data_IF_069838203480
#
_entry.id   IF_069838203480
#
_cell.length_a   1.000
_cell.length_b   1.000
_cell.length_c   1.000
_cell.angle_alpha   90.00
_cell.angle_beta   90.00
_cell.angle_gamma   90.00
#
_symmetry.space_group_name_H-M   'P 1'
#
loop_
_entity.id
_entity.type
_entity.pdbx_description
1 polymer ?
#
# COMPACT_ATOMS: atom_id res chain seq x y z
N UNK A 1 27.08 -5.02 0.56
CA UNK A 1 26.70 -5.82 1.88
C UNK A 1 26.50 -4.69 3.00
N UNK A 2 25.35 -4.57 3.18
CA UNK A 2 24.35 -3.82 4.26
C UNK A 2 24.23 -5.27 5.87
N UNK A 3 25.24 -5.90 5.95
CA UNK A 3 25.19 -7.00 6.76
C UNK A 3 24.67 -6.75 8.19
N UNK A 4 23.48 -6.75 8.60
CA UNK A 4 22.83 -6.38 10.04
C UNK A 4 21.77 -5.68 9.75
N UNK A 5 21.32 -5.08 8.65
CA UNK A 5 20.15 -4.23 8.35
C UNK A 5 19.02 -5.36 7.68
N UNK A 6 18.02 -5.26 7.74
CA UNK A 6 16.93 -6.50 6.95
C UNK A 6 16.55 -6.04 5.79
N UNK A 7 17.84 -5.88 4.50
CA UNK A 7 17.32 -5.39 3.61
C UNK A 7 17.39 -6.73 2.52
N UNK A 8 16.60 -7.07 1.42
CA UNK A 8 16.42 -7.62 0.68
C UNK A 8 18.01 -7.09 -0.55
N UNK A 9 19.08 -7.55 -0.80
CA UNK A 9 20.11 -6.89 -1.78
C UNK A 9 19.80 -7.40 -3.08
N UNK A 10 20.56 -6.88 -4.42
CA UNK A 10 20.33 -8.10 -5.59
C UNK A 10 19.47 -8.11 -6.18
N UNK A 11 18.43 -7.48 -6.15
CA UNK A 11 17.10 -6.91 -6.98
C UNK A 11 17.57 -6.66 -8.19
N UNK A 12 17.04 -7.18 -9.43
CA UNK A 12 17.34 -6.69 -11.04
C UNK A 12 15.92 -5.95 -11.33
N UNK A 13 15.93 -4.96 -11.35
CA UNK A 13 14.86 -4.19 -11.49
C UNK A 13 14.71 -3.48 -13.15
N UNK A 14 15.99 -4.44 -13.96
CA UNK A 14 15.72 -3.69 -15.52
C UNK A 14 14.52 -4.16 -16.50
N UNK A 15 13.59 -5.34 -15.73
CA UNK A 15 12.56 -5.58 -16.46
C UNK A 15 11.44 -4.11 -16.51
N UNK A 16 11.78 -3.30 -15.05
CA UNK A 16 10.52 -2.35 -14.92
C UNK A 16 11.08 -1.24 -15.69
N UNK A 17 12.55 -1.13 -16.22
CA UNK A 17 12.60 0.31 -16.71
C UNK A 17 12.12 0.95 -17.67
N UNK A 18 11.00 0.23 -18.41
CA UNK A 18 10.49 0.51 -19.76
C UNK A 18 9.62 1.42 -18.82
N UNK A 19 9.38 1.90 -17.98
CA UNK A 19 7.64 2.02 -16.90
C UNK A 19 8.55 3.55 -16.65
N UNK A 20 10.00 3.95 -16.40
CA UNK A 20 10.90 5.45 -15.56
C UNK A 20 10.22 6.60 -16.36
N UNK A 21 9.80 6.37 -18.22
CA UNK A 21 8.99 7.40 -18.82
C UNK A 21 7.88 7.60 -18.40
N UNK A 22 7.00 7.45 -17.69
CA UNK A 22 5.69 7.61 -17.30
C UNK A 22 5.62 8.44 -16.27
N UNK A 23 5.19 9.77 -16.29
CA UNK A 23 4.68 10.00 -14.58
C UNK A 23 3.41 9.11 -13.81
N UNK A 24 3.73 7.97 -13.65
CA UNK A 24 2.98 7.31 -12.85
C UNK A 24 2.73 7.75 -11.46
N UNK A 25 1.30 7.81 -10.85
CA UNK A 25 0.94 8.08 -9.79
C UNK A 25 -0.41 7.59 -8.88
N UNK A 26 0.11 6.66 -8.04
CA UNK A 26 -1.49 6.25 -7.24
C UNK A 26 -1.69 6.88 -6.28
N UNK A 27 -2.42 7.86 -7.26
CA UNK A 27 -3.23 8.89 -6.68
C UNK A 27 -4.83 8.82 -6.11
N UNK A 28 -4.60 8.83 -4.51
CA UNK A 28 -5.88 8.40 -4.22
C UNK A 28 -6.44 7.04 -3.55
N UNK A 29 -7.43 6.37 -3.09
CA UNK A 29 -7.68 5.11 -3.07
C UNK A 29 -7.81 3.93 -4.28
N UNK A 30 -6.91 3.14 -4.22
CA UNK A 30 -7.03 2.51 -5.39
C UNK A 30 -8.43 1.95 -5.36
N UNK A 31 -9.15 1.57 -4.50
CA UNK A 31 -10.45 1.19 -4.77
C UNK A 31 -11.71 1.79 -5.55
N UNK A 32 -11.43 3.19 -5.80
CA UNK A 32 -11.61 4.01 -6.75
C UNK A 32 -11.13 4.70 -7.48
N UNK A 33 -12.08 5.43 -8.68
CA UNK A 33 -12.13 6.13 -9.52
C UNK A 33 -11.02 7.41 -9.40
N UNK A 34 -9.88 6.81 -9.63
CA UNK A 34 -8.81 8.57 -9.04
C UNK A 34 -9.15 9.34 -10.54
N UNK A 35 -8.88 10.86 -10.04
CA UNK A 35 -8.73 11.75 -11.39
C UNK A 35 -7.68 11.81 -12.22
N UNK A 36 -6.30 10.56 -11.41
CA UNK A 36 -5.20 11.19 -12.42
C UNK A 36 -4.78 9.51 -13.22
N UNK A 37 -4.92 9.39 -14.51
CA UNK A 37 -5.32 8.40 -15.76
C UNK A 37 -4.12 7.71 -15.49
N UNK A 38 -2.82 8.14 -15.18
CA UNK A 38 -1.38 7.38 -15.32
C UNK A 38 -1.23 6.52 -13.99
N UNK A 39 -2.15 5.92 -13.33
CA UNK A 39 -1.69 4.96 -11.94
C UNK A 39 -1.58 3.99 -12.15
N UNK A 40 -1.33 3.02 -11.03
CA UNK A 40 -1.22 1.51 -11.26
C UNK A 40 -2.03 0.80 -10.35
N UNK A 41 -3.49 1.41 -10.24
CA UNK A 41 -4.59 0.91 -8.77
C UNK A 41 -4.57 -0.17 -9.40
N UNK A 42 -4.68 -0.95 -10.72
CA UNK A 42 -4.86 -2.33 -10.72
C UNK A 42 -3.69 -3.28 -10.67
N UNK A 43 -2.70 -3.13 -10.68
CA UNK A 43 -1.35 -3.59 -10.16
C UNK A 43 -1.36 -3.48 -8.46
N UNK A 44 -2.05 -2.22 -7.82
CA UNK A 44 -1.93 -2.36 -6.52
C UNK A 44 -3.14 -2.96 -5.82
N UNK A 45 -4.02 -2.95 -6.25
CA UNK A 45 -5.09 -4.20 -5.68
C UNK A 45 -5.15 -5.69 -6.01
N UNK A 46 -4.54 -5.67 -6.75
CA UNK A 46 -3.76 -7.43 -6.90
C UNK A 46 -2.52 -7.64 -5.96
N UNK A 47 -1.84 -6.73 -5.50
CA UNK A 47 -0.52 -7.16 -3.86
C UNK A 47 -1.62 -6.79 -2.96
N UNK A 48 -2.35 -6.05 -3.31
CA UNK A 48 -3.07 -5.94 -2.02
C UNK A 48 -3.79 -7.07 -1.47
N UNK A 49 -4.75 -7.83 -2.65
CA UNK A 49 -5.43 -9.07 -2.84
C UNK A 49 -4.62 -10.39 -2.25
N UNK A 50 -3.35 -10.41 -2.60
CA UNK A 50 -2.20 -11.65 -2.63
C UNK A 50 -2.05 -11.48 -1.10
N UNK A 51 -1.77 -10.37 -0.46
CA UNK A 51 -1.61 -9.75 1.26
C UNK A 51 -3.12 -10.57 1.82
N UNK A 52 -4.34 -10.34 1.32
CA UNK A 52 -5.61 -10.33 1.57
C UNK A 52 -5.86 -11.78 2.18
N UNK A 53 -5.64 -12.45 0.95
CA UNK A 53 -5.19 -13.95 1.40
C UNK A 53 -4.68 -13.99 1.62
N UNK A 54 -3.03 -14.29 2.25
CA UNK A 54 -2.21 -14.44 2.96
C UNK A 54 -2.55 -14.47 4.25
N UNK A 55 -2.95 -13.43 4.78
CA UNK A 55 -3.10 -13.09 5.88
C UNK A 55 -4.86 -13.84 6.38
N UNK A 56 -5.55 -14.31 5.68
CA UNK A 56 -7.09 -14.71 5.50
C UNK A 56 -8.04 -13.42 6.16
N UNK A 57 -8.00 -12.23 5.40
CA UNK A 57 -8.53 -11.26 6.00
C UNK A 57 -10.32 -11.35 5.85
N UNK A 58 -11.28 -10.90 5.73
CA UNK A 58 -12.50 -10.55 5.53
C UNK A 58 -12.59 -10.03 4.35
N UNK A 59 -14.20 -10.82 3.71
CA UNK A 59 -14.07 -10.23 2.47
C UNK A 59 -14.29 -8.68 1.78
N UNK A 60 -14.58 -8.03 3.09
CA UNK A 60 -14.32 -6.50 3.19
C UNK A 60 -13.41 -5.99 3.39
N UNK A 61 -12.18 -6.05 2.68
CA UNK A 61 -11.54 -5.63 2.85
C UNK A 61 -11.02 -4.19 2.16
N UNK A 62 -10.13 -3.10 3.01
CA UNK A 62 -9.62 -1.74 1.96
C UNK A 62 -8.13 -2.09 2.95
N UNK A 63 -7.38 -1.35 1.90
CA UNK A 63 -5.79 -0.95 2.21
C UNK A 63 -5.25 -0.41 1.06
N UNK A 64 -4.05 -0.04 0.75
CA UNK A 64 -3.02 0.58 -0.13
C UNK A 64 -1.87 0.46 0.13
N UNK A 65 -0.93 0.35 -0.52
CA UNK A 65 0.43 0.17 -0.50
C UNK A 65 1.32 1.29 -0.22
N UNK A 66 1.79 1.08 0.73
CA UNK A 66 2.41 2.36 1.95
C UNK A 66 3.95 2.31 1.47
N UNK A 67 4.76 3.52 1.18
CA UNK A 67 6.44 3.46 1.25
C UNK A 67 7.12 2.81 2.24
N UNK A 68 6.77 2.12 3.39
CA UNK A 68 7.12 1.44 4.39
C UNK A 68 6.34 1.10 5.42
N UNK A 69 6.86 0.52 6.52
CA UNK A 69 5.96 -0.15 7.11
C UNK A 69 6.21 1.00 8.68
N UNK A 70 6.83 1.96 8.74
CA UNK A 70 6.00 3.19 9.56
C UNK A 70 4.80 4.28 9.36
N UNK A 71 5.28 4.19 7.95
CA UNK A 71 3.73 4.73 7.12
C UNK A 71 2.34 3.72 7.34
N UNK A 72 2.94 2.53 7.29
CA UNK A 72 1.86 1.42 7.78
C UNK A 72 1.27 1.41 9.28
N UNK A 73 2.54 1.35 10.17
CA UNK A 73 2.12 1.49 11.41
C UNK A 73 1.50 2.83 12.50
N UNK A 74 2.09 3.82 11.49
CA UNK A 74 1.03 5.60 11.83
C UNK A 74 -0.10 5.46 11.58
N UNK A 75 -0.92 4.99 10.22
CA UNK A 75 -1.87 5.05 9.47
C UNK A 75 -2.75 4.08 10.61
N UNK A 76 -2.59 2.88 10.89
CA UNK A 76 -2.87 2.06 11.79
C UNK A 76 -3.03 2.54 13.48
N UNK A 77 -2.31 3.50 13.44
CA UNK A 77 -2.61 3.72 15.08
C UNK A 77 -3.66 5.23 14.80
N UNK A 78 -3.22 5.85 13.89
CA UNK A 78 -4.53 6.72 13.42
C UNK A 78 -6.10 6.20 13.35
N UNK A 79 -6.49 5.24 12.21
CA UNK A 79 -7.26 4.74 12.61
C UNK A 79 -8.00 4.10 13.68
N UNK A 80 -6.68 3.48 14.77
CA UNK A 80 -7.30 2.94 16.04
C UNK A 80 -7.57 4.36 17.05
N UNK A 81 -6.95 5.40 16.77
CA UNK A 81 -7.20 6.84 17.81
C UNK A 81 -9.00 7.23 17.00
N UNK A 82 -8.89 7.16 15.43
CA UNK A 82 -10.34 7.23 15.06
C UNK A 82 -11.30 6.70 15.95
N UNK A 83 -11.44 5.23 15.89
CA UNK A 83 -11.90 4.60 16.53
C UNK A 83 -12.80 4.71 17.62
N UNK A 84 -11.23 4.43 18.62
CA UNK A 84 -11.62 4.85 19.56
C UNK A 84 -12.82 6.28 20.13
N UNK A 85 -12.05 7.23 19.56
CA UNK A 85 -13.30 8.86 19.82
C UNK A 85 -14.56 8.77 19.03
N UNK A 86 -14.97 7.60 18.45
CA UNK A 86 -15.48 7.68 17.73
C UNK A 86 -16.90 7.54 18.69
N UNK A 87 -15.97 6.29 19.61
CA UNK A 87 -16.84 5.20 20.30
C UNK A 87 -17.10 6.35 21.78
N UNK A 88 -16.45 7.33 22.31
CA UNK A 88 -16.55 7.96 23.53
C UNK A 88 -17.42 9.41 23.09
N UNK A 89 -17.98 9.67 21.72
CA UNK A 89 -18.87 10.73 21.07
C UNK A 89 -20.21 10.13 21.28
N UNK A 90 -20.14 8.63 21.29
CA UNK A 90 -21.63 8.17 21.69
C UNK A 90 -22.11 7.52 23.18
#
# INVERSE_FOLDING_TARGET
MLSGIPVREGIDYEPLWRFLKFTDNNLGDPFEPGTYRVNPHTLEREVIEFFAELFRAPREFRGYITNGGTEGNIHGLYLALFAVRACETN
#
